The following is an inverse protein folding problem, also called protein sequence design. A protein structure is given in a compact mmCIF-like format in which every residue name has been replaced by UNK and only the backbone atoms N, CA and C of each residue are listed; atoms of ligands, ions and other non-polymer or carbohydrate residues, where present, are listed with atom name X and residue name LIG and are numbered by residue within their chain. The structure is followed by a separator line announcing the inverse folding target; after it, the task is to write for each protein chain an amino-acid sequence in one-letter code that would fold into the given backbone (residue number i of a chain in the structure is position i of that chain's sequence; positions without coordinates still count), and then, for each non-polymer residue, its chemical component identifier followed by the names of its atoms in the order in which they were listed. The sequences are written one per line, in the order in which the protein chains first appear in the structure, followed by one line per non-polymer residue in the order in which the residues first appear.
data_IF_624951743183
#
_entry.id   IF_624951743183
#
_cell.length_a   1.000
_cell.length_b   1.000
_cell.length_c   1.000
_cell.angle_alpha   90.00
_cell.angle_beta   90.00
_cell.angle_gamma   90.00
#
_symmetry.space_group_name_H-M   'P 1'
#
loop_
_entity.id
_entity.type
_entity.pdbx_description
1 polymer ?
#
# COMPACT_ATOMS: atom_id res chain seq x y z
N UNK A 1 7.26 12.71 19.71
CA UNK A 1 7.81 11.58 18.93
C UNK A 1 7.95 10.72 19.45
N UNK A 2 7.73 9.08 19.00
CA UNK A 2 7.85 7.71 19.64
C UNK A 2 9.72 7.28 18.97
N UNK A 3 9.93 6.89 20.06
CA UNK A 3 11.06 6.06 20.24
C UNK A 3 11.21 4.59 20.42
N UNK A 4 11.50 3.67 19.72
CA UNK A 4 11.82 2.55 20.20
C UNK A 4 13.29 2.00 20.45
N UNK A 5 13.64 0.93 21.09
CA UNK A 5 15.00 -0.02 21.11
C UNK A 5 15.40 -0.25 19.90
N UNK A 6 16.45 -0.60 19.58
CA UNK A 6 17.05 -1.06 18.61
C UNK A 6 16.36 -2.24 18.45
N UNK A 7 16.72 -2.99 16.26
CA UNK A 7 16.50 -4.13 16.47
C UNK A 7 16.95 -5.10 16.13
N UNK A 8 16.59 -6.96 16.46
CA UNK A 8 17.86 -7.16 16.09
C UNK A 8 18.00 -7.68 14.67
N UNK A 9 19.32 -7.35 14.07
CA UNK A 9 19.35 -7.57 12.94
C UNK A 9 19.65 -8.58 12.28
N UNK A 10 19.09 -9.70 11.14
CA UNK A 10 19.06 -10.55 10.92
C UNK A 10 19.36 -10.82 9.42
N UNK A 11 20.02 -11.55 8.62
CA UNK A 11 20.08 -11.75 7.45
C UNK A 11 19.20 -11.27 6.38
N UNK A 12 19.02 -11.39 5.31
CA UNK A 12 17.47 -11.22 4.49
C UNK A 12 16.75 -12.61 4.14
N UNK A 13 17.73 -13.08 3.81
CA UNK A 13 17.53 -14.78 4.24
C UNK A 13 16.83 -15.47 5.28
N UNK A 14 17.32 -15.26 6.31
CA UNK A 14 16.56 -15.42 7.82
C UNK A 14 15.18 -14.85 7.75
N UNK A 15 14.90 -13.78 7.09
CA UNK A 15 13.81 -12.92 7.57
C UNK A 15 12.33 -13.22 6.79
N UNK A 16 13.00 -13.54 5.11
CA UNK A 16 12.52 -14.39 3.90
C UNK A 16 12.05 -15.57 4.60
N UNK A 17 12.70 -16.30 5.21
CA UNK A 17 12.37 -17.97 5.99
C UNK A 17 11.38 -17.62 6.82
N UNK A 18 11.54 -16.64 7.60
CA UNK A 18 10.59 -16.47 9.19
C UNK A 18 9.16 -16.14 7.89
N UNK A 19 9.49 -15.31 7.76
CA UNK A 19 7.93 -14.53 6.76
C UNK A 19 7.60 -15.77 5.99
N UNK A 20 7.93 -16.69 5.33
CA UNK A 20 7.39 -17.87 4.65
C UNK A 20 6.92 -18.63 5.17
N UNK A 21 6.98 -18.81 6.91
CA UNK A 21 6.49 -19.96 7.51
C UNK A 21 5.07 -19.10 8.26
N UNK A 22 5.04 -17.66 8.61
CA UNK A 22 3.92 -17.00 9.27
C UNK A 22 2.79 -17.73 8.37
N UNK A 23 2.19 -17.57 7.23
CA UNK A 23 0.84 -17.43 6.59
C UNK A 23 0.82 -19.06 6.90
N UNK A 24 1.40 -20.52 7.22
CA UNK A 24 1.35 -21.76 7.75
C UNK A 24 1.02 -21.35 9.66
N UNK A 25 1.43 -20.55 10.72
CA UNK A 25 1.17 -20.43 11.74
C UNK A 25 -0.46 -19.88 11.81
N UNK A 26 -0.23 -18.77 11.18
CA UNK A 26 -1.65 -18.28 11.15
C UNK A 26 -3.04 -18.75 10.90
N UNK A 27 -2.61 -19.83 9.86
CA UNK A 27 -4.24 -21.08 9.82
C UNK A 27 -4.10 -21.69 10.27
N UNK A 28 -2.81 -22.61 11.12
CA UNK A 28 -3.10 -23.27 12.19
C UNK A 28 -3.55 -22.67 13.48
N UNK A 29 -3.03 -21.64 14.43
CA UNK A 29 -4.11 -20.92 14.92
C UNK A 29 -5.31 -20.31 14.72
N UNK A 30 -5.70 -20.01 13.67
CA UNK A 30 -7.06 -19.54 12.57
C UNK A 30 -8.25 -21.38 12.75
N UNK A 31 -7.64 -22.14 12.65
CA UNK A 31 -8.12 -23.73 12.58
C UNK A 31 -8.17 -24.10 14.12
N UNK A 32 -7.10 -23.70 15.04
CA UNK A 32 -7.34 -24.35 16.21
C UNK A 32 -7.87 -24.02 17.35
N UNK A 33 -7.80 -22.19 17.14
CA UNK A 33 -8.69 -21.65 18.00
C UNK A 33 -9.57 -20.00 16.89
N UNK A 34 -10.80 -20.69 15.84
CA UNK A 34 -11.54 -19.84 15.37
C UNK A 34 -12.15 -18.75 16.26
N UNK A 35 -12.21 -18.04 15.89
CA UNK A 35 -12.71 -16.45 16.69
C UNK A 35 -11.92 -15.11 16.32
N UNK A 36 -12.59 -13.97 16.88
CA UNK A 36 -12.19 -12.53 16.73
C UNK A 36 -10.74 -12.64 17.72
N UNK A 37 -10.67 -12.96 18.42
CA UNK A 37 -10.06 -12.95 19.63
C UNK A 37 -8.45 -13.84 18.85
N UNK A 38 -8.45 -14.74 18.56
CA UNK A 38 -7.56 -15.06 17.53
C UNK A 38 -7.06 -14.16 16.57
N UNK A 39 -7.91 -13.76 15.74
CA UNK A 39 -7.93 -12.02 14.66
C UNK A 39 -6.78 -11.76 15.36
N UNK A 40 -7.15 -10.82 16.49
CA UNK A 40 -6.42 -9.78 17.13
C UNK A 40 -5.24 -10.51 17.92
N UNK A 41 -5.12 -11.35 18.03
CA UNK A 41 -3.24 -12.09 17.96
C UNK A 41 -2.77 -11.71 17.18
N UNK A 42 -3.01 -11.93 16.09
CA UNK A 42 -2.68 -11.86 14.80
C UNK A 42 -2.06 -10.68 14.43
N UNK A 43 -3.21 -10.24 14.27
CA UNK A 43 -2.82 -8.34 13.97
C UNK A 43 -1.53 -8.08 15.39
N UNK A 44 -1.58 -8.38 16.23
CA UNK A 44 -0.67 -7.80 17.42
C UNK A 44 0.71 -8.02 17.06
N UNK A 45 0.80 -9.72 17.16
CA UNK A 45 2.67 -9.98 16.48
C UNK A 45 2.79 -9.43 15.13
N UNK A 46 1.87 -9.95 14.21
CA UNK A 46 2.51 -8.90 12.91
C UNK A 46 2.73 -7.67 13.02
N UNK A 47 1.72 -6.90 13.86
CA UNK A 47 2.21 -5.67 14.19
C UNK A 47 3.89 -5.45 14.44
N UNK A 48 4.35 -6.48 16.02
CA UNK A 48 5.43 -6.60 16.69
C UNK A 48 6.49 -6.82 16.11
N UNK A 49 6.77 -8.08 15.24
CA UNK A 49 7.57 -8.84 14.34
C UNK A 49 8.48 -7.43 13.25
N UNK A 50 8.14 -6.54 12.47
CA UNK A 50 8.62 -5.56 11.83
C UNK A 50 9.44 -4.57 12.85
N UNK A 51 9.06 -4.34 13.68
CA UNK A 51 9.66 -3.45 15.25
C UNK A 51 10.99 -4.45 15.76
N UNK A 52 10.91 -5.78 15.90
CA UNK A 52 11.79 -6.35 16.49
C UNK A 52 12.62 -6.88 15.34
N UNK A 53 12.60 -7.43 14.15
CA UNK A 53 13.78 -7.53 13.31
C UNK A 53 13.89 -6.80 11.82
N UNK A 54 14.51 -6.61 11.51
CA UNK A 54 15.01 -5.88 10.34
C UNK A 54 16.54 -6.33 9.77
N UNK A 55 16.91 -5.92 8.38
CA UNK A 55 17.81 -6.07 7.65
C UNK A 55 18.87 -5.23 8.07
N UNK A 56 20.65 -5.66 6.91
CA UNK A 56 21.37 -4.92 6.74
C UNK A 56 21.08 -4.09 5.71
N UNK A 57 20.25 -4.61 5.45
CA UNK A 57 19.94 -3.84 3.59
C UNK A 57 18.45 -2.61 3.95
N UNK A 58 18.68 -1.63 4.52
CA UNK A 58 17.34 -0.28 4.52
C UNK A 58 16.35 -0.49 2.95
N UNK A 59 17.03 -0.38 1.70
CA UNK A 59 16.20 -0.60 0.72
C UNK A 59 15.68 -1.77 0.42
N UNK A 60 15.91 -2.64 0.81
CA UNK A 60 15.18 -4.20 1.05
C UNK A 60 14.24 -4.20 1.99
N UNK A 61 14.32 -3.76 3.27
CA UNK A 61 13.12 -3.34 4.14
C UNK A 61 12.26 -3.05 4.27
N UNK A 62 12.60 -1.66 2.99
CA UNK A 62 11.04 -1.08 2.46
C UNK A 62 10.00 -1.81 2.03
N UNK A 63 10.36 -3.51 1.62
CA UNK A 63 9.75 -4.23 1.06
C UNK A 63 9.25 -5.56 2.14
N UNK A 64 10.22 -5.77 2.52
CA UNK A 64 10.61 -6.73 3.17
C UNK A 64 9.50 -6.77 4.98
N UNK A 65 9.75 -5.31 5.40
CA UNK A 65 8.91 -4.66 6.91
C UNK A 65 7.25 -4.47 6.39
N UNK A 66 7.20 -4.33 5.39
CA UNK A 66 5.49 -4.42 4.99
C UNK A 66 4.76 -5.75 4.70
N UNK A 67 5.90 -6.95 4.69
CA UNK A 67 4.81 -8.28 4.00
C UNK A 67 4.28 -8.52 5.55
N UNK A 68 4.70 -9.13 6.96
CA UNK A 68 3.85 -9.28 7.97
C UNK A 68 2.05 -8.80 8.21
N UNK A 69 2.56 -7.34 7.55
CA UNK A 69 0.93 -6.59 7.91
C UNK A 69 0.49 -6.77 6.59
N UNK A 70 1.02 -7.26 5.34
CA UNK A 70 -0.17 -7.96 4.41
C UNK A 70 -0.18 -8.94 4.04
N UNK A 71 0.45 -9.83 5.12
CA UNK A 71 0.19 -11.31 5.27
C UNK A 71 -1.03 -11.04 6.11
N UNK A 72 -1.04 -10.50 7.58
CA UNK A 72 -1.99 -10.17 8.66
C UNK A 72 -3.56 -9.84 7.72
N UNK A 73 -3.37 -8.88 7.39
CA UNK A 73 -4.32 -8.57 6.29
C UNK A 73 -5.34 -9.28 4.95
N UNK A 74 -4.67 -10.06 4.84
CA UNK A 74 -5.09 -11.44 4.31
C UNK A 74 -5.80 -12.29 5.06
N UNK A 75 -5.05 -12.70 6.13
CA UNK A 75 -5.73 -13.35 6.44
C UNK A 75 -7.05 -13.39 7.52
N UNK A 76 -7.35 -11.54 8.22
CA UNK A 76 -8.08 -11.02 8.57
C UNK A 76 -9.90 -11.18 7.91
N UNK A 77 -9.63 -11.08 6.37
CA UNK A 77 -10.61 -11.49 5.53
C UNK A 77 -11.36 -12.65 4.99
N UNK A 78 -10.42 -13.57 5.89
CA UNK A 78 -11.23 -15.02 5.56
C UNK A 78 -12.40 -15.45 6.60
N UNK A 79 -13.08 -16.23 6.21
CA UNK A 79 -13.97 -16.66 6.95
C UNK A 79 -13.76 -17.28 8.05
N UNK A 80 -14.65 -17.29 9.14
CA UNK A 80 -14.37 -17.67 10.16
C UNK A 80 -15.88 -18.54 10.30
N UNK A 81 -16.23 -20.28 11.09
CA UNK A 81 -14.82 -21.02 10.55
C UNK A 81 -14.08 -20.82 9.13
N UNK A 82 -12.78 -21.37 9.29
CA UNK A 82 -11.89 -21.72 7.62
C UNK A 82 -12.68 -22.49 7.00
N UNK A 83 -12.25 -22.14 5.59
CA UNK A 83 -12.74 -22.92 4.70
C UNK A 83 -11.81 -24.20 4.37
N UNK A 84 -11.74 -24.95 2.96
CA UNK A 84 -10.74 -26.11 2.83
C UNK A 84 -9.71 -24.99 2.30
N UNK A 85 -8.20 -25.76 2.59
CA UNK A 85 -7.09 -24.84 2.18
C UNK A 85 -7.19 -24.26 0.34
N UNK A 86 -7.64 -25.28 -0.35
CA UNK A 86 -8.04 -24.71 -1.58
C UNK A 86 -8.63 -23.26 -1.89
N UNK A 87 -10.09 -23.09 -1.08
CA UNK A 87 -10.56 -22.05 -0.70
C UNK A 87 -9.90 -20.91 -0.39
N UNK A 88 -9.13 -21.45 0.88
CA UNK A 88 -8.10 -19.82 1.67
C UNK A 88 -6.80 -19.73 0.13
N UNK A 89 -6.40 -20.73 -0.30
CA UNK A 89 -5.55 -20.10 -1.51
C UNK A 89 -6.10 -18.93 -2.33
N UNK A 90 -7.47 -19.62 -3.00
CA UNK A 90 -7.91 -19.01 -4.16
C UNK A 90 -8.56 -17.65 -3.32
N UNK A 91 -9.14 -17.55 -2.59
CA UNK A 91 -9.60 -16.46 -1.77
C UNK A 91 -8.07 -15.32 -1.70
N UNK A 92 -7.23 -15.11 -1.03
CA UNK A 92 -5.81 -14.79 -0.96
C UNK A 92 -5.15 -14.38 -2.73
N UNK A 93 -5.63 -15.28 -3.25
CA UNK A 93 -4.82 -15.51 -5.03
C UNK A 93 -5.79 -14.29 -5.53
N UNK A 94 -7.24 -14.18 -5.39
CA UNK A 94 -8.04 -13.42 -6.31
C UNK A 94 -7.54 -11.52 -5.33
N UNK A 95 -6.84 -11.73 -4.11
CA UNK A 95 -6.59 -10.48 -3.93
C UNK A 95 -5.39 -9.94 -5.32
N UNK A 96 -4.76 -10.88 -5.93
CA UNK A 96 -3.82 -10.42 -6.37
C UNK A 96 -4.13 -10.19 -8.25
N UNK A 97 -4.76 -10.92 -8.57
CA UNK A 97 -5.42 -11.78 -9.77
C UNK A 97 -6.14 -10.89 -10.14
N UNK A 98 -6.03 -10.86 -11.44
CA UNK A 98 -6.86 -9.71 -12.31
C UNK A 98 -8.22 -10.12 -12.39
N UNK A 99 -9.41 -9.55 -11.75
CA UNK A 99 -10.77 -10.56 -11.90
C UNK A 99 -11.18 -10.33 -13.15
N UNK A 100 -10.99 -9.76 -14.28
CA UNK A 100 -11.20 -10.00 -15.92
C UNK A 100 -10.06 -10.40 -16.82
N UNK A 101 -9.34 -11.31 -16.33
CA UNK A 101 -8.07 -11.62 -17.53
C UNK A 101 -8.47 -11.85 -18.57
N UNK A 102 -7.82 -12.17 -20.04
CA UNK A 102 -7.93 -11.99 -21.32
C UNK A 102 -7.89 -13.55 -21.16
N UNK A 103 -8.91 -13.97 -22.66
CA UNK A 103 -9.77 -15.49 -22.57
C UNK A 103 -8.49 -16.50 -23.13
N UNK A 104 -7.56 -15.77 -23.68
CA UNK A 104 -6.00 -16.09 -24.56
C UNK A 104 -4.76 -16.47 -23.47
N UNK A 105 -4.57 -17.11 -23.27
CA UNK A 105 -3.57 -17.50 -22.67
C UNK A 105 -2.16 -16.99 -23.33
N UNK A 106 -2.11 -16.60 -24.71
CA UNK A 106 -0.88 -16.08 -25.52
C UNK A 106 -0.67 -14.51 -24.95
N UNK A 107 -2.19 -13.76 -24.74
CA UNK A 107 -2.31 -12.67 -24.19
C UNK A 107 -2.20 -12.10 -22.68
N UNK A 108 -2.27 -13.14 -22.01
CA UNK A 108 -1.33 -13.31 -20.89
C UNK A 108 -0.18 -13.22 -20.42
N UNK A 109 0.61 -13.79 -21.90
CA UNK A 109 1.65 -14.20 -20.94
C UNK A 109 2.49 -12.88 -21.66
N UNK A 110 2.07 -12.16 -22.93
CA UNK A 110 2.52 -11.13 -23.66
C UNK A 110 2.20 -10.01 -22.86
N UNK A 111 0.62 -9.55 -21.80
CA UNK A 111 0.65 -8.53 -20.80
C UNK A 111 1.67 -9.31 -19.71
N UNK A 112 2.89 -9.93 -19.74
CA UNK A 112 3.75 -10.59 -18.46
C UNK A 112 4.49 -10.07 -19.05
N UNK A 113 5.25 -9.94 -20.26
CA UNK A 113 6.26 -9.36 -20.92
C UNK A 113 6.71 -8.03 -20.81
N UNK A 114 5.41 -7.57 -21.42
CA UNK A 114 4.98 -5.78 -21.01
C UNK A 114 5.44 -5.22 -19.62
N UNK A 115 4.53 -5.83 -18.81
CA UNK A 115 4.96 -5.45 -17.53
C UNK A 115 6.39 -5.50 -17.31
N UNK A 116 7.31 -6.67 -17.48
CA UNK A 116 8.72 -6.42 -17.06
C UNK A 116 9.06 -5.54 -18.01
N UNK A 117 9.03 -5.22 -19.19
CA UNK A 117 9.31 -4.22 -19.85
C UNK A 117 9.42 -2.67 -19.36
N UNK A 118 7.98 -3.16 -18.95
CA UNK A 118 7.74 -1.96 -17.97
C UNK A 118 8.26 -1.42 -16.78
N UNK A 119 8.32 -2.75 -16.00
CA UNK A 119 9.34 -2.50 -14.83
C UNK A 119 10.74 -2.11 -14.62
N UNK A 120 10.78 -2.78 -16.16
CA UNK A 120 12.52 -1.87 -16.29
C UNK A 120 12.73 -0.44 -16.82
N UNK A 121 11.77 0.20 -17.51
CA UNK A 121 11.84 1.21 -18.11
C UNK A 121 11.64 2.45 -16.58
N UNK A 122 10.87 1.53 -16.15
CA UNK A 122 10.31 2.58 -14.45
C UNK A 122 11.62 2.80 -13.94
N UNK A 123 12.56 1.48 -13.58
CA UNK A 123 13.62 1.73 -13.26
C UNK A 123 14.68 2.39 -13.82
N UNK A 124 15.08 2.21 -14.99
CA UNK A 124 15.80 3.18 -15.69
C UNK A 124 15.42 4.68 -15.63
N UNK A 125 14.01 4.87 -16.23
CA UNK A 125 13.73 6.17 -15.56
C UNK A 125 14.06 6.83 -14.16
N UNK A 126 13.66 5.90 -13.24
CA UNK A 126 13.91 6.71 -11.43
C UNK A 126 15.60 7.06 -11.56
N UNK A 127 16.27 5.93 -12.45
CA UNK A 127 17.91 6.33 -11.83
C UNK A 127 18.34 7.34 -12.27
N UNK A 128 18.16 7.08 -14.18
CA UNK A 128 18.74 8.16 -15.09
C UNK A 128 18.26 9.70 -15.37
N UNK A 129 16.75 9.77 -14.69
CA UNK A 129 16.17 10.88 -15.52
C UNK A 129 15.16 11.36 -14.20
N UNK A 130 14.54 10.50 -12.99
CA UNK A 130 14.15 11.34 -11.71
C UNK A 130 15.12 11.90 -10.71
N UNK A 131 15.79 10.72 -9.76
CA UNK A 131 16.79 10.99 -9.07
C UNK A 131 17.63 12.11 -9.10
N UNK A 132 18.32 11.61 -10.28
CA UNK A 132 19.43 13.29 -10.30
C UNK A 132 19.44 14.68 -10.37
N UNK A 133 17.78 14.56 -10.48
CA UNK A 133 16.74 16.20 -10.58
C UNK A 133 16.43 16.58 -9.18
N UNK A 134 16.38 15.48 -8.64
CA UNK A 134 15.72 15.75 -7.03
C UNK A 134 16.59 17.09 -6.26
N UNK A 135 16.37 18.08 -5.58
CA UNK A 135 16.82 18.44 -4.44
C UNK A 135 17.06 17.09 -3.38
N UNK A 136 18.30 17.90 -2.92
CA UNK A 136 19.00 16.64 -1.87
C UNK A 136 18.16 16.98 -0.19
N UNK A 137 18.13 16.11 0.27
CA UNK A 137 17.35 15.76 1.48
C UNK A 137 17.08 16.79 2.37
N UNK A 138 18.40 17.07 3.25
CA UNK A 138 19.15 17.96 3.94
C UNK A 138 18.43 19.49 3.61
N UNK A 139 18.42 19.67 2.37
CA UNK A 139 18.27 21.37 1.56
C UNK A 139 16.77 21.02 1.79
N UNK A 140 15.52 19.91 1.66
CA UNK A 140 13.95 19.96 1.30
C UNK A 140 13.45 20.29 2.72
N UNK A 141 14.23 19.40 3.80
CA UNK A 141 13.86 19.22 5.15
C UNK A 141 14.09 21.10 5.66
N UNK A 142 15.00 21.82 5.24
CA UNK A 142 14.96 23.40 5.81
C UNK A 142 13.86 24.55 5.04
N UNK A 143 13.34 23.76 4.29
CA UNK A 143 12.31 24.76 3.05
C UNK A 143 11.23 25.26 4.11
N UNK A 144 10.64 26.13 3.54
CA UNK A 144 9.36 26.41 4.13
C UNK A 144 8.39 25.39 3.61
N UNK A 145 7.26 24.80 4.16
CA UNK A 145 6.03 24.12 3.93
C UNK A 145 5.92 24.57 2.53
N UNK A 146 5.10 25.56 2.12
CA UNK A 146 4.78 25.96 1.09
C UNK A 146 5.76 26.73 -0.15
N UNK A 147 6.89 26.07 -0.14
CA UNK A 147 7.99 26.49 -1.30
C UNK A 147 7.38 25.99 -2.54
N UNK A 148 7.34 26.55 -3.55
CA UNK A 148 7.11 25.74 -4.62
C UNK A 148 8.20 24.85 -5.19
N UNK A 149 9.53 25.05 -4.90
CA UNK A 149 10.66 23.93 -5.01
C UNK A 149 10.63 22.41 -4.08
N UNK A 150 9.72 22.90 -2.73
CA UNK A 150 9.72 22.20 -1.76
C UNK A 150 8.43 21.17 -2.51
N UNK A 151 7.50 21.58 -2.89
CA UNK A 151 5.81 20.91 -3.32
C UNK A 151 6.51 20.41 -4.37
N UNK A 152 7.15 20.32 -5.65
CA UNK A 152 7.41 19.99 -6.73
C UNK A 152 8.60 18.68 -6.63
N UNK A 153 9.30 18.73 -5.46
CA UNK A 153 10.27 17.49 -4.97
C UNK A 153 9.37 17.07 -4.53
N UNK A 154 8.55 16.95 -3.56
CA UNK A 154 7.73 16.05 -2.99
C UNK A 154 6.95 15.41 -4.47
N UNK A 155 6.34 16.15 -5.31
CA UNK A 155 5.78 15.65 -6.53
C UNK A 155 7.03 14.48 -6.76
N UNK A 156 7.84 14.64 -7.00
CA UNK A 156 8.90 13.96 -7.45
C UNK A 156 9.86 12.75 -7.34
N UNK A 157 9.87 13.22 -6.04
CA UNK A 157 9.80 11.92 -4.82
C UNK A 157 8.70 10.69 -5.32
N UNK A 158 7.57 11.58 -5.30
CA UNK A 158 6.40 10.59 -5.59
C UNK A 158 6.35 9.87 -6.81
N UNK A 159 7.03 10.24 -7.52
CA UNK A 159 6.98 9.81 -8.99
C UNK A 159 8.44 8.89 -9.00
N UNK A 160 9.53 8.94 -8.22
CA UNK A 160 10.37 8.01 -8.52
C UNK A 160 10.21 6.79 -6.97
N UNK A 161 9.19 6.67 -6.18
CA UNK A 161 8.92 6.54 -5.37
C UNK A 161 7.47 5.27 -5.98
N UNK A 162 6.76 5.41 -7.01
CA UNK A 162 5.66 4.74 -8.35
C UNK A 162 6.94 4.37 -9.35
N UNK A 163 7.95 4.52 -9.02
CA UNK A 163 8.80 3.85 -10.32
C UNK A 163 9.62 2.54 -9.56
N UNK A 164 10.14 3.31 -8.41
CA UNK A 164 10.65 2.08 -7.66
C UNK A 164 9.69 0.72 -6.95
N UNK A 165 8.70 1.20 -6.75
CA UNK A 165 7.31 0.10 -6.25
C UNK A 165 7.16 -0.90 -7.57
N UNK A 166 6.83 0.30 -8.23
CA UNK A 166 6.19 -0.34 -9.51
C UNK A 166 7.34 -1.07 -10.50
N UNK A 167 8.44 -0.67 -10.30
CA UNK A 167 9.50 -1.62 -10.72
C UNK A 167 9.42 -3.32 -10.45
N UNK A 168 9.77 -2.84 -8.99
CA UNK A 168 9.59 -4.40 -8.36
C UNK A 168 8.70 -5.25 -8.69
N UNK A 169 7.24 -4.71 -8.76
CA UNK A 169 6.07 -5.21 -8.33
C UNK A 169 6.05 -5.82 -10.03
N UNK A 170 5.91 -5.10 -11.06
CA UNK A 170 5.52 -5.06 -12.17
C UNK A 170 6.93 -6.22 -12.72
N UNK A 171 7.97 -6.31 -12.50
CA UNK A 171 9.01 -7.58 -12.68
C UNK A 171 8.59 -8.72 -11.93
N UNK A 172 8.58 -8.87 -11.08
CA UNK A 172 8.29 -10.35 -10.13
C UNK A 172 6.30 -10.32 -10.44
N UNK A 173 5.61 -9.92 -10.27
CA UNK A 173 4.48 -10.08 -10.86
C UNK A 173 4.49 -10.74 -12.55
N UNK A 174 5.51 -10.12 -13.22
CA UNK A 174 5.34 -10.36 -14.44
C UNK A 174 6.04 -11.35 -14.84
N UNK A 175 7.05 -12.12 -14.09
CA UNK A 175 7.95 -13.27 -14.70
C UNK A 175 7.13 -14.52 -13.48
N UNK A 176 6.25 -14.12 -12.53
CA UNK A 176 5.58 -15.15 -12.14
C UNK A 176 4.00 -15.47 -12.74
N UNK A 177 3.63 -14.10 -13.82
CA UNK A 177 2.48 -14.41 -14.70
C UNK A 177 3.16 -15.26 -16.13
N UNK A 178 4.54 -15.19 -16.27
CA UNK A 178 4.83 -16.01 -17.16
C UNK A 178 4.81 -17.47 -17.14
N UNK A 179 5.24 -17.79 -15.55
CA UNK A 179 5.48 -19.12 -15.50
C UNK A 179 3.89 -19.71 -15.17
N UNK A 180 3.43 -18.79 -14.61
CA UNK A 180 1.79 -19.95 -13.62
C UNK A 180 0.11 -19.09 -15.04
N UNK A 181 1.02 -18.80 -15.83
CA UNK A 181 -0.70 -18.02 -16.42
C UNK A 181 -1.38 -17.57 -16.28
N UNK A 182 -1.31 -17.08 -15.36
CA UNK A 182 -2.18 -16.17 -14.65
C UNK A 182 -2.22 -14.54 -14.53
N UNK A 183 -3.24 -13.80 -14.72
CA UNK A 183 -2.59 -12.45 -14.76
C UNK A 183 -3.17 -11.82 -14.00
N UNK A 184 -2.31 -10.99 -13.12
CA UNK A 184 -2.14 -10.64 -11.96
C UNK A 184 -2.59 -9.13 -12.38
N UNK A 185 -3.06 -8.49 -11.33
CA UNK A 185 -3.56 -7.26 -11.18
C UNK A 185 -2.15 -5.91 -11.14
N UNK A 186 -2.36 -5.64 -11.73
CA UNK A 186 -1.64 -4.10 -12.37
C UNK A 186 -1.33 -3.48 -11.00
N UNK A 187 -0.60 -3.29 -10.47
CA UNK A 187 -0.51 -2.53 -9.05
C UNK A 187 -0.71 -1.18 -9.19
N UNK A 188 -0.26 -0.57 -10.09
CA UNK A 188 -0.45 1.01 -10.39
C UNK A 188 -1.30 1.40 -11.72
N UNK A 189 -2.56 1.94 -12.11
CA UNK A 189 -3.06 2.44 -12.93
C UNK A 189 -3.27 3.73 -13.43
N UNK A 190 -1.91 3.85 -14.01
CA UNK A 190 -1.86 5.48 -14.29
C UNK A 190 -2.18 6.62 -13.29
N UNK A 191 -1.31 6.64 -11.95
CA UNK A 191 -2.17 7.62 -11.21
C UNK A 191 -1.60 8.71 -11.69
N UNK A 192 -1.27 9.11 -12.69
CA UNK A 192 -0.79 10.53 -13.11
C UNK A 192 -1.58 10.97 -13.77
N UNK A 193 -2.72 10.07 -14.30
CA UNK A 193 -4.12 10.51 -14.78
C UNK A 193 -5.36 10.93 -13.83
N UNK A 194 -5.03 11.20 -12.24
CA UNK A 194 -6.03 11.18 -11.25
C UNK A 194 -6.56 12.30 -11.58
N UNK A 195 -7.92 12.04 -11.54
CA UNK A 195 -8.77 14.04 -11.47
C UNK A 195 -8.82 14.38 -10.24
N UNK A 196 -8.99 13.00 -9.15
CA UNK A 196 -9.41 13.75 -7.98
C UNK A 196 -8.74 12.74 -6.94
N UNK A 197 -8.93 12.88 -5.66
CA UNK A 197 -7.74 11.99 -4.15
C UNK A 197 -8.57 10.40 -4.37
N UNK A 198 -9.73 10.75 -4.29
CA UNK A 198 -10.63 9.57 -4.39
C UNK A 198 -9.82 8.72 -5.87
N UNK A 199 -9.83 9.11 -7.17
CA UNK A 199 -9.30 8.65 -8.04
C UNK A 199 -8.16 7.70 -8.27
N UNK A 200 -7.22 8.83 -7.29
CA UNK A 200 -6.05 8.41 -7.49
C UNK A 200 -5.80 7.45 -6.09
N UNK A 201 -6.16 7.57 -4.37
CA UNK A 201 -6.10 6.68 -4.00
C UNK A 201 -7.02 4.93 -4.07
N UNK A 202 -8.94 5.60 -4.67
CA UNK A 202 -9.22 4.05 -4.63
C UNK A 202 -8.91 3.30 -5.49
N UNK A 203 -8.75 4.10 -7.04
CA UNK A 203 -8.45 3.26 -8.43
C UNK A 203 -7.24 3.22 -9.05
N UNK A 204 -6.21 4.14 -9.02
CA UNK A 204 -5.38 4.07 -9.24
C UNK A 204 -3.90 3.73 -8.70
N UNK A 205 -3.74 4.13 -7.47
CA UNK A 205 -2.50 3.97 -6.62
C UNK A 205 -2.74 2.65 -5.69
N UNK A 206 -1.57 1.97 -5.94
CA UNK A 206 -1.59 0.59 -5.15
C UNK A 206 -2.94 -0.14 -5.12
N UNK A 207 -3.54 -0.69 -6.09
CA UNK A 207 -4.77 -1.15 -6.20
C UNK A 207 -4.83 -3.01 -5.37
N UNK A 208 -3.70 -3.20 -4.84
CA UNK A 208 -4.05 -4.43 -3.97
C UNK A 208 -3.96 -3.80 -3.01
N UNK A 209 -3.66 -2.84 -2.34
CA UNK A 209 -4.11 -1.88 -1.16
C UNK A 209 -5.57 -1.69 -1.04
N UNK A 210 -6.20 -1.17 -1.82
CA UNK A 210 -7.80 -0.36 -2.28
C UNK A 210 -8.62 -1.76 -1.93
N UNK A 211 -8.15 -2.68 -2.42
CA UNK A 211 -8.77 -3.74 -2.71
C UNK A 211 -8.74 -4.40 -1.62
N UNK A 212 -7.75 -4.60 -1.33
CA UNK A 212 -7.64 -5.26 0.68
C UNK A 212 -8.83 -4.42 1.29
N UNK A 213 -8.56 -3.02 1.87
CA UNK A 213 -9.26 -1.81 2.30
C UNK A 213 -10.74 -2.29 2.09
N UNK A 214 -11.43 -2.09 0.60
CA UNK A 214 -12.56 -2.08 -0.05
C UNK A 214 -13.00 -3.33 0.59
N UNK A 215 -12.40 -4.93 0.58
CA UNK A 215 -13.26 -5.49 1.68
C UNK A 215 -13.09 -5.97 2.84
N UNK A 216 -12.33 -5.34 3.70
CA UNK A 216 -12.04 -4.95 4.92
C UNK A 216 -13.00 -4.20 5.80
N UNK A 217 -13.11 -2.69 5.10
CA UNK A 217 -13.69 -2.12 5.89
C UNK A 217 -15.22 -1.76 5.25
N UNK A 218 -15.27 -1.71 3.53
CA UNK A 218 -16.61 -1.59 3.25
C UNK A 218 -17.64 -3.21 3.19
N UNK A 219 -17.09 -4.49 2.59
CA UNK A 219 -17.95 -5.40 3.00
C UNK A 219 -18.69 -5.03 4.12
N UNK A 220 -19.99 -5.49 4.27
CA UNK A 220 -20.81 -6.14 5.76
C UNK A 220 -20.60 -7.29 5.71
N UNK A 221 -20.10 -7.31 6.76
CA UNK A 221 -19.61 -9.13 7.11
C UNK A 221 -20.78 -9.88 7.54
N UNK A 222 -21.77 -10.22 6.42
CA UNK A 222 -22.77 -11.09 6.07
C UNK A 222 -22.67 -12.78 6.97
N UNK A 223 -21.99 -13.05 8.04
CA UNK A 223 -21.33 -14.31 8.37
C UNK A 223 -21.16 -14.82 9.69
N UNK A 224 -22.10 -13.59 10.39
CA UNK A 224 -22.56 -14.36 11.97
C UNK A 224 -23.65 -14.86 12.18
N UNK A 225 -23.54 -16.22 11.98
CA UNK A 225 -25.08 -17.06 12.68
C UNK A 225 -25.48 -16.52 14.31
N UNK A 226 -24.19 -16.06 14.46
CA UNK A 226 -24.80 -15.57 16.37
C UNK A 226 -26.16 -14.58 16.21
N UNK A 227 -27.03 -14.69 16.32
CA UNK A 227 -28.02 -13.86 16.78
C UNK A 227 -27.96 -12.56 17.52
N UNK A 228 -26.73 -11.56 17.67
CA UNK A 228 -25.95 -10.61 18.30
C UNK A 228 -25.06 -9.62 16.95
N UNK A 229 -25.21 -8.92 16.69
CA UNK A 229 -24.98 -7.92 15.80
C UNK A 229 -24.30 -8.63 14.12
N UNK A 230 -26.07 -8.25 13.37
CA UNK A 230 -25.52 -7.31 12.07
C UNK A 230 -24.60 -6.41 12.55
N UNK A 231 -23.30 -6.44 11.94
CA UNK A 231 -22.75 -4.79 12.30
C UNK A 231 -23.54 -3.79 11.22
N UNK A 232 -24.31 -2.80 11.89
CA UNK A 232 -24.93 -1.94 10.94
C UNK A 232 -23.88 -1.36 10.31
N UNK A 233 -24.09 -1.46 9.12
CA UNK A 233 -23.78 -0.92 7.54
C UNK A 233 -23.47 0.91 8.12
N UNK A 234 -21.65 0.59 8.37
CA UNK A 234 -20.89 2.16 8.98
C UNK A 234 -21.25 3.15 7.74
N UNK A 235 -21.66 4.36 7.87
CA UNK A 235 -21.51 5.33 7.00
C UNK A 235 -20.37 5.31 6.16
N UNK A 236 -20.47 4.79 4.89
CA UNK A 236 -19.14 5.21 3.96
C UNK A 236 -17.90 6.13 4.30
N UNK A 237 -18.31 6.81 4.72
CA UNK A 237 -17.36 8.20 5.25
C UNK A 237 -16.59 7.66 6.24
N UNK A 238 -17.02 7.16 7.32
CA UNK A 238 -16.55 6.41 8.40
C UNK A 238 -15.62 5.41 8.08
N UNK A 239 -15.96 4.28 6.88
CA UNK A 239 -15.30 3.26 6.61
C UNK A 239 -14.31 3.40 5.55
N UNK A 240 -14.29 4.82 5.00
CA UNK A 240 -12.98 5.65 4.29
C UNK A 240 -12.32 6.33 4.97
N UNK A 241 -12.22 6.79 6.31
CA UNK A 241 -11.76 7.79 7.23
C UNK A 241 -10.75 6.43 8.21
N UNK A 242 -11.63 5.07 8.06
CA UNK A 242 -10.61 4.07 8.97
C UNK A 242 -10.14 3.55 8.08
N UNK A 243 -10.39 3.44 7.02
CA UNK A 243 -9.27 2.85 5.96
C UNK A 243 -7.80 3.57 5.86
N UNK A 244 -8.28 4.75 5.82
CA UNK A 244 -6.81 5.28 5.63
C UNK A 244 -6.34 5.96 7.11
N UNK A 245 -6.94 6.15 8.53
CA UNK A 245 -6.41 5.60 9.15
C UNK A 245 -5.54 4.55 9.41
N UNK A 246 -6.11 3.46 9.02
CA UNK A 246 -5.49 2.06 9.57
C UNK A 246 -3.97 2.29 8.36
N UNK A 247 -4.08 2.95 7.00
CA UNK A 247 -3.19 2.96 6.48
C UNK A 247 -1.98 3.68 7.00
N UNK A 248 -2.51 4.94 7.12
CA UNK A 248 -1.42 5.89 8.14
C UNK A 248 -0.45 4.54 8.95
N UNK A 249 -1.25 4.19 10.20
CA UNK A 249 -0.87 3.69 11.74
C UNK A 249 0.14 2.61 10.51
N UNK A 250 -0.19 1.80 9.58
CA UNK A 250 1.00 1.10 8.84
C UNK A 250 2.18 1.69 8.29
N UNK A 251 2.04 2.39 7.98
CA UNK A 251 2.78 3.84 7.40
C UNK A 251 3.80 4.21 8.42
N UNK A 252 3.56 4.37 10.02
CA UNK A 252 3.90 5.12 11.26
C UNK A 252 4.91 3.69 11.21
N UNK A 253 4.22 2.24 11.48
CA UNK A 253 4.90 1.14 11.86
C UNK A 253 6.12 1.44 10.82
N UNK A 254 6.36 1.11 9.55
CA UNK A 254 6.93 1.33 8.45
C UNK A 254 8.30 2.17 8.81
N UNK A 255 7.94 3.36 9.38
CA UNK A 255 8.70 4.42 9.91
C UNK A 255 9.55 4.01 11.08
N UNK A 256 8.86 3.74 11.90
CA UNK A 256 8.96 2.99 13.36
C UNK A 256 10.03 1.92 13.08
N UNK A 257 10.08 0.78 12.41
CA UNK A 257 10.69 -0.21 11.60
C UNK A 257 11.96 0.49 10.79
N UNK A 258 12.50 0.83 10.19
CA UNK A 258 13.09 1.55 9.36
C UNK A 258 14.48 2.64 10.09
N UNK A 259 13.53 3.50 10.65
CA UNK A 259 14.59 4.39 11.32
C UNK A 259 14.46 4.60 12.86
N UNK A 260 13.41 3.38 13.90
CA UNK A 260 13.66 3.50 15.35
C UNK A 260 12.37 4.88 15.76
N UNK A 261 12.08 5.78 15.10
CA UNK A 261 11.87 6.88 15.48
C UNK A 261 10.36 7.45 14.46
N UNK A 262 9.45 8.05 14.99
CA UNK A 262 7.96 8.44 14.47
C UNK A 262 7.69 9.77 15.08
N UNK A 263 7.20 10.63 14.82
CA UNK A 263 6.85 12.08 15.05
C UNK A 263 5.10 11.96 14.23
N UNK A 264 4.82 10.67 13.70
CA UNK A 264 3.23 10.68 13.41
C UNK A 264 2.58 11.24 11.94
N UNK A 265 3.88 12.38 11.10
CA UNK A 265 3.87 12.91 9.94
C UNK A 265 3.03 12.05 8.76
N UNK A 266 3.34 10.56 8.65
CA UNK A 266 2.66 9.53 7.54
C UNK A 266 1.26 9.45 8.05
N UNK A 267 0.82 9.31 9.37
CA UNK A 267 -0.75 9.54 9.52
C UNK A 267 -1.61 10.25 9.15
N UNK A 268 -0.79 11.41 9.62
CA UNK A 268 -1.66 12.80 9.28
C UNK A 268 -1.59 13.03 7.66
N UNK A 269 -0.65 12.93 7.04
CA UNK A 269 -1.24 12.58 5.62
C UNK A 269 -1.91 12.07 5.00
N UNK A 270 -2.20 10.47 5.67
CA UNK A 270 -3.34 9.73 5.26
C UNK A 270 -4.38 9.85 5.64
N UNK A 271 -4.41 10.56 7.11
CA UNK A 271 -5.53 11.25 7.52
C UNK A 271 -6.53 12.41 6.60
N UNK A 272 -5.62 13.17 6.31
CA UNK A 272 -5.66 14.40 5.11
C UNK A 272 -6.13 14.23 3.97
N UNK A 273 -5.94 12.98 3.10
CA UNK A 273 -6.01 12.31 1.92
C UNK A 273 -7.64 11.84 1.78
N UNK A 274 -7.55 10.84 3.64
CA UNK A 274 -9.43 10.54 3.83
C UNK A 274 -10.15 11.30 4.13
N UNK A 275 -9.58 12.86 4.75
CA UNK A 275 -11.05 13.90 4.04
C UNK A 275 -11.34 14.43 3.06
N UNK A 276 -9.93 14.59 2.62
CA UNK A 276 -10.41 15.07 0.96
C UNK A 276 -11.17 13.84 -0.11
N UNK A 277 -10.89 12.39 0.23
CA UNK A 277 -11.49 11.83 -0.28
C UNK A 277 -13.00 11.55 0.04
N UNK A 278 -13.68 12.04 1.34
CA UNK A 278 -15.01 12.03 2.02
C UNK A 278 -15.28 13.26 1.82
N UNK A 279 -14.98 14.43 1.70
CA UNK A 279 -15.42 15.73 1.51
C UNK A 279 -15.63 15.42 -0.31
N UNK A 280 -14.60 14.94 -1.15
CA UNK A 280 -15.15 14.65 -2.89
C UNK A 280 -16.41 13.94 -2.47
N UNK A 281 -16.23 12.91 -2.16
CA UNK A 281 -17.63 12.01 -2.31
C UNK A 281 -19.01 12.56 -1.81
N UNK A 282 -18.88 13.50 -0.80
CA UNK A 282 -20.02 14.15 -0.17
C UNK A 282 -20.34 15.64 -1.45
N UNK A 283 -19.83 16.29 -1.55
CA UNK A 283 -19.50 17.08 -2.90
C UNK A 283 -20.80 16.73 -4.12
N UNK A 284 -19.83 15.68 -4.54
CA UNK A 284 -19.87 15.19 -6.02
C UNK A 284 -20.11 13.86 -6.53
N UNK A 285 -20.14 12.85 -5.39
CA UNK A 285 -20.83 11.60 -5.64
C UNK A 285 -19.65 10.82 -5.74
N UNK A 286 -19.54 9.66 -5.52
CA UNK A 286 -18.51 8.42 -5.48
C UNK A 286 -18.42 8.27 -7.23
N UNK A 287 -19.22 8.60 -7.77
CA UNK A 287 -19.32 8.33 -9.71
C UNK A 287 -18.66 9.12 -10.38
N UNK A 288 -18.17 10.74 -9.71
CA UNK A 288 -17.40 11.81 -10.40
C UNK A 288 -16.44 11.57 -11.08
N UNK A 289 -16.94 12.09 -12.77
CA UNK A 289 -15.80 11.48 -13.61
C UNK A 289 -15.75 13.05 -14.67
N UNK A 290 -15.20 13.78 -14.41
CA UNK A 290 -15.01 14.83 -14.92
C UNK A 290 -13.98 14.79 -16.50
N UNK A 291 -14.80 15.67 -17.28
CA UNK A 291 -14.36 15.47 -18.78
C UNK A 291 -13.75 16.93 -19.20
N UNK A 292 -12.91 16.95 -20.44
CA UNK A 292 -12.41 18.01 -21.33
C UNK A 292 -11.94 19.03 -20.19
N UNK A 293 -11.76 20.32 -20.26
CA UNK A 293 -11.27 21.19 -19.38
C UNK A 293 -11.38 21.19 -18.01
N UNK A 294 -12.81 20.77 -17.49
CA UNK A 294 -12.40 20.37 -15.81
C UNK A 294 -12.12 19.28 -15.63
N UNK A 295 -12.04 18.18 -16.64
CA UNK A 295 -11.21 17.01 -15.44
C UNK A 295 -9.94 17.63 -15.78
N UNK A 296 -9.03 18.52 -16.87
CA UNK A 296 -7.58 19.02 -16.46
C UNK A 296 -7.72 19.84 -15.36
N UNK A 297 -7.98 20.78 -14.89
CA UNK A 297 -8.26 21.57 -13.74
C UNK A 297 -8.43 20.72 -12.55
N UNK A 298 -9.25 19.73 -12.63
CA UNK A 298 -9.40 18.40 -11.49
C UNK A 298 -8.16 17.64 -11.31
N UNK A 299 -7.65 17.20 -12.29
CA UNK A 299 -5.86 16.65 -12.32
C UNK A 299 -5.09 17.42 -11.82
N UNK A 300 -5.18 18.65 -12.43
CA UNK A 300 -4.16 19.77 -11.73
C UNK A 300 -4.30 20.13 -10.31
N UNK A 301 -5.56 20.24 -9.88
CA UNK A 301 -5.93 20.42 -8.50
C UNK A 301 -5.52 19.30 -7.34
N UNK A 302 -5.82 18.00 -8.10
CA UNK A 302 -5.78 16.96 -7.37
C UNK A 302 -3.97 16.56 -7.06
N UNK A 303 -2.77 17.30 -8.55
CA UNK A 303 -1.67 17.05 -8.30
C UNK A 303 -0.85 17.95 -7.10
N UNK A 304 -1.90 19.63 -7.27
CA UNK A 304 -1.29 20.42 -5.72
C UNK A 304 -1.99 20.22 -4.58
N UNK A 305 -2.78 19.78 -4.44
CA UNK A 305 -3.37 18.79 -3.63
C UNK A 305 -1.99 17.78 -2.85
N UNK A 306 -1.93 17.06 -3.92
CA UNK A 306 -0.75 15.71 -2.91
C UNK A 306 0.65 16.79 -3.14
N UNK A 307 1.32 17.87 -3.88
CA UNK A 307 2.31 18.29 -3.92
C UNK A 307 2.49 19.18 -2.58
N UNK A 308 1.32 19.52 -1.88
CA UNK A 308 1.21 20.30 -0.70
C UNK A 308 1.24 19.86 0.40
N UNK A 309 0.37 18.21 0.63
CA UNK A 309 0.62 17.00 1.53
C UNK A 309 1.63 16.56 1.46
N UNK A 310 2.18 15.95 0.49
CA UNK A 310 3.08 14.66 0.13
C UNK A 310 4.10 15.28 0.46
N UNK A 311 4.77 16.35 1.02
CA UNK A 311 5.60 16.80 2.05
C UNK A 311 5.56 16.11 3.64
N UNK A 312 4.33 15.85 4.05
CA UNK A 312 3.65 15.40 5.46
C UNK A 312 4.67 13.41 4.92
N UNK A 313 4.08 12.99 3.89
CA UNK A 313 4.78 11.51 3.74
C UNK A 313 6.28 11.16 3.68
N UNK A 314 7.18 12.12 2.80
CA UNK A 314 8.05 12.53 2.55
C UNK A 314 9.31 12.85 4.14
N UNK A 315 8.94 13.50 4.89
CA UNK A 315 9.67 14.33 5.64
C UNK A 315 10.20 13.34 6.63
N UNK A 316 9.73 12.15 7.03
CA UNK A 316 10.32 10.96 8.10
C UNK A 316 12.05 10.10 6.93
N UNK A 317 11.60 10.43 5.55
CA UNK A 317 12.58 9.95 5.02
C UNK A 317 13.39 11.26 5.06
N UNK A 318 13.56 12.06 4.74
CA UNK A 318 14.12 13.54 4.34
C UNK A 318 14.84 13.75 5.20
N UNK A 319 14.39 13.54 6.50
CA UNK A 319 15.19 13.63 7.33
C UNK A 319 16.13 12.64 7.99
N UNK A 320 16.53 11.54 7.52
CA UNK A 320 17.13 10.71 7.70
C UNK A 320 17.88 10.11 6.06
N UNK A 321 18.24 11.03 5.45
CA UNK A 321 18.50 10.77 3.97
C UNK A 321 18.22 9.12 3.03
N UNK A 322 17.10 9.20 3.52
CA UNK A 322 16.74 7.78 3.18
C UNK A 322 16.71 7.18 1.81
N UNK A 323 16.67 7.90 0.85
CA UNK A 323 16.56 7.82 -1.00
C UNK A 323 18.09 7.88 -1.36
N UNK A 324 18.95 8.95 -0.94
CA UNK A 324 20.19 8.48 -0.75
C UNK A 324 21.16 7.43 -0.53
N UNK A 325 20.75 6.71 -0.33
CA UNK A 325 21.24 4.75 0.14
C UNK A 325 21.50 4.39 -0.86
#
# INVERSE_FOLDING_TARGET
MVEIPPAHVISPTQLILLQSILPTVDLWLLRTFPGHNTKRVLLGYHSVIPLLLTTNHPALDLFMVPTPIFVCAQNLILPTPLPPIKDIIWISASTLLEPNPPPDTTKVRQRAVIKIARGLLKHGIRTSALVPWLTPEPTLVKMPWYSPVSMANALGYGAALYCLVGSVVDIGTGFIQLITNRDFIELMDNPFLAHSPRNFWSQRWNRIASGMFHRSVFSPTTTSNDGLQKRAAWDKSVSAMTAFTVSGLAHELLVLSLFRQSNGENLCFFCLQGLATVAEVQNFGSKYAPKGVHRVLSTTTTFVWLGLTGRLFFLPYWKRNFFSL
#
